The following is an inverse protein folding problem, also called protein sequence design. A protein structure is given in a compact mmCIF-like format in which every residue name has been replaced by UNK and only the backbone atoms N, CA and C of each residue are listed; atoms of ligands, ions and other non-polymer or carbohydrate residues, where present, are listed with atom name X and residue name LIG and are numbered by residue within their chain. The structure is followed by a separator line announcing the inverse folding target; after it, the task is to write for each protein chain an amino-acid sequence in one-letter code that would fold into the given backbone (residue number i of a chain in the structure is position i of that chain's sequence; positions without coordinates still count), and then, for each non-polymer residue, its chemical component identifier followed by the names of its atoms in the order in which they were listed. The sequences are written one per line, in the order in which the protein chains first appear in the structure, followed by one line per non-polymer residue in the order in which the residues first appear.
data_IF_370133923755
#
_entry.id   IF_370133923755
#
_cell.length_a   1.000
_cell.length_b   1.000
_cell.length_c   1.000
_cell.angle_alpha   90.00
_cell.angle_beta   90.00
_cell.angle_gamma   90.00
#
_symmetry.space_group_name_H-M   'P 1'
#
loop_
_entity.id
_entity.type
_entity.pdbx_description
1 polymer ?
#
# COMPACT_ATOMS: atom_id res chain seq x y z
N UNK A 1 3.79 -45.30 5.93
CA UNK A 1 4.81 -44.61 5.51
C UNK A 1 5.41 -43.44 4.20
N UNK A 2 5.01 -42.69 4.29
CA UNK A 2 4.41 -41.71 3.26
C UNK A 2 4.28 -40.18 3.74
N UNK A 3 5.37 -39.39 4.39
CA UNK A 3 5.24 -38.13 4.80
C UNK A 3 6.45 -37.33 4.73
N UNK A 4 7.36 -37.61 4.10
CA UNK A 4 8.78 -36.46 4.01
C UNK A 4 9.01 -36.38 2.53
N UNK A 5 7.95 -35.90 1.53
CA UNK A 5 8.10 -35.47 0.52
C UNK A 5 8.29 -34.21 -0.43
N UNK A 6 7.33 -33.72 0.84
CA UNK A 6 6.19 -32.25 0.35
C UNK A 6 6.95 -31.12 1.41
N UNK A 7 7.56 -31.19 2.16
CA UNK A 7 8.31 -30.52 3.47
C UNK A 7 10.01 -29.97 2.51
N UNK A 8 10.75 -31.05 2.12
CA UNK A 8 11.48 -30.82 1.69
C UNK A 8 12.35 -30.13 0.33
N UNK A 9 10.41 -30.06 -0.86
CA UNK A 9 10.41 -28.93 -2.04
C UNK A 9 10.44 -27.51 -1.76
N UNK A 10 9.81 -26.93 -0.91
CA UNK A 10 9.59 -26.07 -0.34
C UNK A 10 10.98 -25.30 0.68
N UNK A 11 11.58 -25.98 1.27
CA UNK A 11 12.94 -25.88 1.83
C UNK A 11 14.28 -25.56 0.98
N UNK A 12 14.26 -26.30 -0.15
CA UNK A 12 14.97 -26.16 -1.55
C UNK A 12 15.16 -24.99 -1.75
N UNK A 13 13.91 -24.70 -1.87
CA UNK A 13 13.03 -23.79 -3.20
C UNK A 13 13.80 -22.01 -2.28
N UNK A 14 13.93 -22.32 -1.14
CA UNK A 14 14.12 -21.02 0.15
C UNK A 14 15.75 -20.87 -0.11
N UNK A 15 16.93 -22.22 0.16
CA UNK A 15 17.76 -22.10 -0.06
C UNK A 15 18.54 -21.44 -1.11
N UNK A 16 18.05 -21.40 -2.45
CA UNK A 16 18.74 -21.19 -3.72
C UNK A 16 18.33 -19.78 -4.23
N UNK A 17 17.83 -18.38 -2.95
CA UNK A 17 17.25 -17.36 -3.48
C UNK A 17 18.52 -16.46 -3.45
N UNK A 18 18.96 -15.88 -4.25
CA UNK A 18 19.64 -14.23 -4.69
C UNK A 18 18.98 -13.18 -3.86
N UNK A 19 19.16 -13.25 -2.20
CA UNK A 19 19.14 -11.66 -1.45
C UNK A 19 19.45 -10.98 -2.58
N UNK A 20 19.08 -9.83 -2.55
CA UNK A 20 19.57 -8.56 -2.77
C UNK A 20 20.28 -7.88 -1.69
N UNK A 21 21.39 -7.69 -1.06
CA UNK A 21 22.04 -6.95 -0.20
C UNK A 21 21.80 -5.26 0.29
N UNK A 22 21.55 -5.11 0.80
CA UNK A 22 21.57 -3.66 1.20
C UNK A 22 22.26 -2.72 0.73
N UNK A 23 23.66 -2.74 0.19
CA UNK A 23 24.53 -2.13 -0.03
C UNK A 23 25.31 -3.18 -1.52
N UNK A 24 24.47 -3.81 -2.34
CA UNK A 24 24.62 -3.61 -3.75
C UNK A 24 24.57 -2.33 -4.52
N UNK A 25 25.49 -2.94 -5.70
CA UNK A 25 25.74 -1.36 -6.62
C UNK A 25 24.34 -1.64 -6.86
N UNK A 26 23.71 -0.33 -7.47
CA UNK A 26 22.48 0.17 -7.84
C UNK A 26 21.16 -0.38 -7.36
N UNK A 27 21.49 -0.25 -5.67
CA UNK A 27 20.10 -0.41 -4.76
C UNK A 27 19.72 0.48 -4.39
N UNK A 28 20.89 1.95 -3.94
CA UNK A 28 20.08 3.09 -3.88
C UNK A 28 21.40 3.84 -4.09
N UNK A 29 20.56 4.99 -5.14
CA UNK A 29 21.01 6.06 -6.37
C UNK A 29 20.44 7.13 -5.25
N UNK A 30 21.18 8.21 -5.06
CA UNK A 30 20.76 9.47 -4.63
C UNK A 30 21.16 10.70 -5.83
N UNK A 31 19.62 11.07 -6.61
CA UNK A 31 19.69 11.88 -7.41
C UNK A 31 19.81 13.52 -6.99
N UNK A 32 20.26 14.33 -7.70
CA UNK A 32 20.94 15.38 -7.43
C UNK A 32 19.45 16.44 -6.83
N UNK A 33 19.61 17.31 -5.98
CA UNK A 33 19.01 17.82 -5.57
C UNK A 33 17.43 17.32 -4.60
N UNK A 34 18.28 16.24 -4.58
CA UNK A 34 16.76 15.21 -3.59
C UNK A 34 16.53 15.62 -2.20
N UNK A 35 17.30 16.76 -1.62
CA UNK A 35 17.10 16.89 -0.07
C UNK A 35 15.81 18.12 -0.63
N UNK A 36 15.85 19.02 -1.35
CA UNK A 36 15.31 19.99 -2.00
C UNK A 36 14.00 19.56 -1.93
N UNK A 37 13.88 18.49 -3.01
CA UNK A 37 12.77 17.89 -3.70
C UNK A 37 11.98 17.28 -2.49
N UNK A 38 12.66 16.33 -1.44
CA UNK A 38 12.02 15.90 -0.35
C UNK A 38 11.27 17.01 0.65
N UNK A 39 11.92 18.38 0.69
CA UNK A 39 11.50 19.43 1.35
C UNK A 39 10.55 20.34 0.79
N UNK A 40 10.59 20.43 -0.65
CA UNK A 40 9.24 20.81 -1.44
C UNK A 40 8.25 19.90 -1.73
N UNK A 41 8.26 18.53 -1.14
CA UNK A 41 7.04 18.06 -1.31
C UNK A 41 6.47 17.91 0.34
N UNK A 42 7.39 18.33 0.88
CA UNK A 42 6.76 18.27 2.40
C UNK A 42 6.23 19.23 2.65
N UNK A 43 6.52 20.35 2.15
CA UNK A 43 5.87 22.29 1.88
C UNK A 43 4.23 21.56 1.81
N UNK A 44 4.36 21.02 0.13
CA UNK A 44 3.14 20.83 -0.35
C UNK A 44 2.02 20.19 0.14
N UNK A 45 2.35 19.01 0.70
CA UNK A 45 1.48 18.09 1.96
C UNK A 45 1.26 19.18 2.82
N UNK A 46 1.86 19.77 3.68
CA UNK A 46 1.25 20.53 4.68
C UNK A 46 0.62 21.92 4.53
N UNK A 47 0.75 22.06 2.61
CA UNK A 47 -0.15 22.78 1.76
C UNK A 47 -1.34 22.45 1.83
N UNK A 48 -1.90 21.70 1.33
CA UNK A 48 -2.82 20.55 1.08
C UNK A 48 -3.11 20.50 3.23
N UNK A 49 -2.96 20.06 3.71
CA UNK A 49 -3.48 19.80 5.03
C UNK A 49 -4.07 21.02 5.36
N UNK A 50 -3.32 22.49 5.39
CA UNK A 50 -3.36 23.71 5.73
C UNK A 50 -5.14 23.93 5.19
N UNK A 51 -4.88 23.72 3.78
CA UNK A 51 -5.76 24.05 3.09
C UNK A 51 -7.09 22.66 2.87
N UNK A 52 -7.34 22.13 3.43
CA UNK A 52 -8.27 21.29 4.13
C UNK A 52 -8.64 21.80 5.82
N UNK A 53 -8.35 22.07 6.55
CA UNK A 53 -8.12 22.37 7.85
C UNK A 53 -9.31 24.08 7.95
N UNK A 54 -8.73 24.46 6.75
CA UNK A 54 -9.54 26.10 6.63
C UNK A 54 -10.94 25.51 6.01
N UNK A 55 -11.07 24.72 5.09
CA UNK A 55 -12.32 24.52 4.83
C UNK A 55 -13.10 23.66 5.80
N UNK A 56 -12.70 22.62 6.58
CA UNK A 56 -13.26 21.48 7.58
C UNK A 56 -13.31 22.05 9.11
N UNK A 57 -12.44 23.09 9.20
CA UNK A 57 -12.06 23.08 10.44
C UNK A 57 -11.19 21.97 11.42
N UNK A 58 -11.03 20.79 10.57
CA UNK A 58 -10.72 19.39 10.69
C UNK A 58 -9.28 18.92 10.27
N UNK A 59 -8.21 18.46 10.77
CA UNK A 59 -7.34 18.50 10.29
C UNK A 59 -7.17 16.49 9.96
N UNK A 60 -7.62 16.71 8.55
CA UNK A 60 -7.02 15.40 7.78
C UNK A 60 -5.43 15.01 7.46
N UNK A 61 -5.11 13.90 7.23
CA UNK A 61 -3.82 13.87 6.64
C UNK A 61 -3.68 14.09 4.93
N UNK A 62 -2.77 14.52 5.04
CA UNK A 62 -2.36 15.44 3.42
C UNK A 62 -2.74 14.01 2.50
N UNK A 63 -2.28 12.45 2.57
CA UNK A 63 -3.17 11.63 1.76
C UNK A 63 -3.46 10.77 2.11
N UNK A 64 -4.48 9.93 1.88
CA UNK A 64 -5.14 8.84 2.86
C UNK A 64 -6.31 9.37 3.75
N UNK A 65 -6.76 10.67 3.41
CA UNK A 65 -7.78 11.23 4.42
C UNK A 65 -8.77 10.31 4.91
N UNK A 66 -9.41 9.42 3.86
CA UNK A 66 -10.48 9.09 4.35
C UNK A 66 -10.30 7.55 4.93
N UNK A 67 -10.53 7.70 6.30
CA UNK A 67 -10.46 6.29 6.99
C UNK A 67 -11.83 5.42 7.02
N UNK A 68 -11.74 4.37 5.92
CA UNK A 68 -12.72 3.13 5.87
C UNK A 68 -12.91 2.51 7.29
N UNK A 69 -12.02 2.21 7.83
CA UNK A 69 -12.02 0.83 9.19
C UNK A 69 -11.02 0.86 10.05
N UNK A 70 -11.28 0.98 10.96
CA UNK A 70 -9.99 0.87 11.97
C UNK A 70 -10.24 -0.56 12.94
N UNK A 71 -9.29 -1.60 12.82
CA UNK A 71 -9.86 -2.87 13.48
C UNK A 71 -8.36 -3.04 14.26
N UNK A 72 -8.53 -4.04 15.14
CA UNK A 72 -7.31 -4.67 16.22
C UNK A 72 -7.56 -5.97 15.61
N UNK A 73 -6.24 -6.72 15.79
CA UNK A 73 -5.90 -8.04 15.64
C UNK A 73 -4.87 -8.01 15.96
N UNK A 74 -4.34 -9.29 15.93
CA UNK A 74 -2.71 -10.01 16.38
C UNK A 74 -1.78 -10.66 15.31
N UNK A 75 -1.12 -9.76 15.13
CA UNK A 75 0.08 -10.28 14.57
C UNK A 75 1.16 -11.68 15.37
N UNK A 76 0.78 -13.19 14.30
CA UNK A 76 1.61 -14.21 14.90
C UNK A 76 2.82 -14.33 14.15
N UNK A 77 3.92 -14.71 14.91
CA UNK A 77 5.35 -14.60 14.16
C UNK A 77 5.28 -16.02 14.93
N UNK A 78 5.85 -17.22 13.83
CA UNK A 78 6.01 -18.36 13.74
C UNK A 78 7.58 -18.60 14.02
N UNK A 79 8.04 -19.80 14.02
CA UNK A 79 9.21 -19.98 13.64
C UNK A 79 9.94 -19.27 12.23
N UNK A 80 10.69 -18.81 11.83
CA UNK A 80 11.37 -18.37 10.71
C UNK A 80 12.92 -18.93 10.31
N UNK A 81 13.01 -19.27 9.39
CA UNK A 81 14.44 -18.82 8.73
C UNK A 81 15.60 -18.00 9.61
N UNK A 82 16.04 -18.24 10.05
CA UNK A 82 17.73 -17.40 10.74
C UNK A 82 17.68 -16.23 10.15
N UNK A 83 17.73 -16.07 8.78
CA UNK A 83 17.74 -15.01 8.15
C UNK A 83 16.37 -13.75 8.18
N UNK A 84 15.88 -14.37 8.76
CA UNK A 84 13.91 -13.65 8.64
C UNK A 84 13.83 -13.45 10.19
N UNK A 85 14.28 -14.42 11.14
CA UNK A 85 14.84 -14.00 12.12
C UNK A 85 14.86 -13.16 12.93
N UNK A 86 14.47 -11.86 12.68
CA UNK A 86 15.34 -10.72 13.26
C UNK A 86 14.44 -9.45 13.66
N UNK A 87 14.79 -9.00 14.48
CA UNK A 87 13.94 -7.41 15.26
C UNK A 87 12.62 -8.15 15.76
N UNK A 88 11.55 -7.06 15.75
CA UNK A 88 10.14 -8.01 15.99
C UNK A 88 9.66 -9.31 15.75
N UNK A 89 10.74 -10.22 14.56
CA UNK A 89 10.60 -11.21 14.04
C UNK A 89 11.77 -12.62 15.26
N UNK A 90 12.36 -12.06 16.02
CA UNK A 90 13.80 -12.90 16.37
C UNK A 90 13.08 -13.90 17.18
N UNK A 91 11.71 -14.07 17.57
CA UNK A 91 11.02 -15.48 18.14
C UNK A 91 9.98 -15.03 18.35
N UNK A 92 9.27 -16.25 17.64
CA UNK A 92 7.87 -16.72 17.81
C UNK A 92 7.13 -16.12 19.11
N UNK A 93 6.54 -15.36 18.33
CA UNK A 93 5.62 -13.97 19.16
C UNK A 93 4.18 -13.94 19.12
N UNK A 94 3.26 -13.67 19.57
CA UNK A 94 2.31 -12.99 19.39
C UNK A 94 1.67 -11.54 19.60
N UNK A 95 1.50 -10.64 19.03
CA UNK A 95 2.01 -9.12 19.37
C UNK A 95 0.64 -8.30 18.78
N UNK A 96 0.04 -7.52 19.57
CA UNK A 96 -1.03 -6.79 19.29
C UNK A 96 -0.98 -5.93 18.43
N UNK A 97 -1.56 -5.55 17.26
CA UNK A 97 -1.39 -4.97 16.20
C UNK A 97 -3.29 -3.88 16.04
N UNK A 98 -2.83 -2.99 15.76
CA UNK A 98 -3.68 -2.50 14.70
C UNK A 98 -3.57 -1.66 13.36
N UNK A 99 -5.08 -1.73 12.33
CA UNK A 99 -5.18 -1.37 11.08
C UNK A 99 -5.83 -0.79 10.81
N UNK A 100 -5.25 0.41 10.18
CA UNK A 100 -6.47 1.48 9.71
C UNK A 100 -6.03 1.12 7.67
N UNK A 101 -7.71 0.83 7.27
CA UNK A 101 -8.28 0.49 5.90
C UNK A 101 -8.57 2.36 5.33
N UNK A 102 -7.96 2.69 4.59
CA UNK A 102 -7.70 4.38 3.70
C UNK A 102 -8.14 4.31 2.43
N UNK A 103 -8.36 4.84 1.54
CA UNK A 103 -8.74 5.28 0.19
C UNK A 103 -7.72 6.51 0.03
N UNK A 104 -7.32 6.83 -1.34
CA UNK A 104 -6.67 7.60 -1.45
C UNK A 104 -7.29 9.11 -2.29
N UNK A 105 -7.73 9.40 -2.20
CA UNK A 105 -6.88 11.21 -2.30
C UNK A 105 -6.70 11.81 -1.15
N UNK A 106 -6.32 12.94 -0.69
CA UNK A 106 -6.04 14.15 0.32
C UNK A 106 -7.26 14.48 0.94
N UNK A 107 -8.66 14.33 0.33
CA UNK A 107 -9.95 14.87 0.07
C UNK A 107 -10.80 14.21 0.23
N UNK A 108 -11.24 13.62 1.77
CA UNK A 108 -12.22 13.03 1.88
C UNK A 108 -13.39 12.75 1.06
N UNK A 109 -14.33 13.46 0.40
CA UNK A 109 -15.21 13.84 -0.29
C UNK A 109 -14.59 13.35 -2.18
N UNK A 110 -13.79 12.97 -2.64
CA UNK A 110 -13.21 12.60 -3.79
C UNK A 110 -13.15 10.84 -3.19
N UNK A 111 -13.40 10.44 -4.27
CA UNK A 111 -13.09 9.08 -4.91
C UNK A 111 -13.10 7.98 -3.80
N UNK A 112 -13.97 6.62 -4.26
CA UNK A 112 -13.59 5.67 -3.79
C UNK A 112 -12.59 4.11 -3.72
N UNK A 113 -11.63 5.29 -4.61
CA UNK A 113 -10.15 4.16 -4.64
C UNK A 113 -9.12 3.66 -4.19
N UNK A 114 -9.03 2.57 -4.21
CA UNK A 114 -7.96 2.04 -3.60
C UNK A 114 -6.83 2.07 -4.61
N UNK A 115 -5.87 2.90 -4.11
CA UNK A 115 -4.49 3.15 -4.99
C UNK A 115 -3.22 3.06 -4.54
N UNK A 116 -2.70 3.46 -3.36
CA UNK A 116 -1.01 3.25 -3.31
C UNK A 116 -0.75 2.00 -3.15
N UNK A 117 -1.35 1.22 -1.86
CA UNK A 117 -0.30 -0.07 -0.91
C UNK A 117 -1.35 -1.66 -2.02
N UNK A 118 -2.13 -1.53 -2.65
CA UNK A 118 -2.77 -2.37 -3.29
C UNK A 118 -1.90 -3.50 -4.82
N UNK A 119 -0.89 -2.33 -5.26
CA UNK A 119 0.03 -3.06 -6.33
C UNK A 119 1.21 -3.29 -5.98
N UNK A 120 2.01 -3.93 -6.30
CA UNK A 120 3.70 -4.06 -6.11
C UNK A 120 4.27 -2.90 -7.31
N UNK A 121 3.48 -2.01 -7.35
CA UNK A 121 4.49 -1.21 -8.58
C UNK A 121 4.55 0.39 -7.67
N UNK A 122 5.61 1.06 -7.31
CA UNK A 122 5.62 2.71 -6.81
C UNK A 122 5.65 3.19 -7.75
N UNK A 123 4.48 4.10 -7.89
CA UNK A 123 4.49 5.05 -9.14
C UNK A 123 5.12 6.51 -8.42
N UNK A 124 5.09 6.84 -7.45
CA UNK A 124 6.33 7.91 -6.79
C UNK A 124 7.40 7.57 -5.86
N UNK A 125 8.20 7.36 -7.23
CA UNK A 125 9.67 6.39 -7.33
C UNK A 125 10.45 6.90 -7.05
N UNK A 126 10.76 8.14 -6.63
CA UNK A 126 11.47 9.26 -6.14
C UNK A 126 11.12 10.43 -5.85
N UNK A 127 11.46 11.44 -4.80
CA UNK A 127 11.04 12.96 -4.24
C UNK A 127 10.97 13.87 -5.41
N UNK A 128 11.44 13.72 -6.47
CA UNK A 128 11.53 14.91 -7.46
C UNK A 128 10.03 13.85 -8.75
N UNK A 129 9.85 13.32 -9.23
CA UNK A 129 8.12 12.08 -9.44
C UNK A 129 7.48 12.45 -8.35
N UNK A 130 7.38 12.54 -7.35
CA UNK A 130 6.73 12.98 -6.42
C UNK A 130 6.22 14.65 -6.31
N UNK A 131 7.21 15.14 -6.36
CA UNK A 131 6.85 16.25 -6.12
C UNK A 131 6.04 16.73 -7.50
N UNK A 132 6.94 16.26 -8.53
CA UNK A 132 5.77 16.62 -9.70
C UNK A 132 4.52 16.45 -10.05
N UNK A 133 4.24 15.06 -9.36
CA UNK A 133 2.86 14.26 -10.18
C UNK A 133 1.80 14.66 -8.74
N UNK A 134 2.39 14.99 -7.62
CA UNK A 134 1.53 16.02 -6.31
C UNK A 134 0.93 17.45 -7.20
N UNK A 135 1.88 17.99 -7.93
CA UNK A 135 1.24 18.92 -8.59
C UNK A 135 0.86 19.30 -9.39
N UNK A 136 0.48 17.76 -10.32
CA UNK A 136 0.41 17.97 -11.62
C UNK A 136 -1.50 17.95 -11.01
N UNK A 137 -1.42 16.96 -9.62
CA UNK A 137 -2.70 16.68 -8.92
C UNK A 137 -3.84 18.13 -8.38
N UNK A 138 -3.14 18.94 -7.59
CA UNK A 138 -3.08 19.96 -7.32
C UNK A 138 -3.56 20.64 -7.92
N UNK A 139 -2.98 20.97 -9.38
CA UNK A 139 -3.35 22.01 -10.71
C UNK A 139 -4.75 21.16 -11.10
N UNK A 140 -4.56 20.28 -11.65
CA UNK A 140 -5.46 19.48 -12.63
C UNK A 140 -5.96 18.15 -11.81
N UNK A 141 -5.95 18.14 -10.43
CA UNK A 141 -6.76 16.70 -10.20
C UNK A 141 -8.36 16.84 -9.98
N UNK A 142 -9.41 17.97 -10.57
CA UNK A 142 -10.38 18.26 -10.98
C UNK A 142 -11.19 17.75 -12.26
N UNK A 143 -10.12 17.94 -13.00
CA UNK A 143 -10.05 17.56 -14.66
C UNK A 143 -9.44 16.37 -14.46
N UNK A 144 -9.85 15.05 -14.97
CA UNK A 144 -9.25 14.20 -14.91
C UNK A 144 -8.22 14.16 -16.54
N UNK A 145 -9.24 14.93 -17.50
CA UNK A 145 -9.22 15.28 -18.97
C UNK A 145 -8.00 15.68 -19.10
N UNK A 146 -7.48 16.97 -18.29
CA UNK A 146 -6.44 17.72 -18.53
C UNK A 146 -4.83 17.33 -18.05
N UNK A 147 -5.18 16.59 -16.58
CA UNK A 147 -4.37 16.09 -16.03
C UNK A 147 -4.05 14.81 -16.84
N UNK A 148 -4.22 13.85 -17.60
CA UNK A 148 -4.43 13.05 -18.07
C UNK A 148 -3.09 13.41 -19.81
N UNK A 149 -3.98 14.87 -20.05
CA UNK A 149 -2.19 15.52 -21.58
C UNK A 149 -1.20 15.49 -20.66
N UNK A 150 -1.37 15.88 -19.31
CA UNK A 150 0.04 16.17 -18.36
C UNK A 150 0.90 14.95 -18.20
N UNK A 151 0.35 13.81 -18.07
CA UNK A 151 0.60 12.49 -17.72
C UNK A 151 0.74 11.59 -18.53
N UNK A 152 0.33 12.24 -20.05
CA UNK A 152 0.71 11.32 -21.00
C UNK A 152 1.90 11.72 -21.75
N UNK A 153 2.50 13.32 -21.57
CA UNK A 153 4.12 13.36 -22.00
C UNK A 153 5.03 13.61 -21.04
N UNK A 154 4.58 12.87 -20.34
CA UNK A 154 5.61 11.86 -19.43
C UNK A 154 6.35 11.03 -20.18
N UNK A 155 7.18 10.61 -19.58
CA UNK A 155 8.26 8.44 -19.63
C UNK A 155 7.56 7.90 -18.84
N UNK A 156 7.11 7.75 -17.66
CA UNK A 156 6.40 6.92 -16.76
C UNK A 156 5.16 7.29 -16.65
N UNK A 157 4.81 7.53 -17.89
CA UNK A 157 2.71 7.29 -18.15
C UNK A 157 1.94 6.17 -18.13
N UNK A 158 2.61 5.34 -18.54
CA UNK A 158 1.72 3.82 -17.94
C UNK A 158 1.59 3.44 -16.70
N UNK A 159 2.85 3.99 -15.47
CA UNK A 159 2.84 3.73 -14.33
C UNK A 159 1.81 4.77 -13.86
N UNK A 160 2.30 6.04 -14.24
CA UNK A 160 0.99 7.09 -13.45
C UNK A 160 -0.86 6.77 -14.06
N UNK A 161 -0.95 6.36 -15.01
CA UNK A 161 -2.47 5.47 -15.22
C UNK A 161 -2.60 4.46 -14.64
N UNK A 162 -1.36 3.59 -14.20
CA UNK A 162 -1.88 2.31 -13.86
C UNK A 162 -2.85 2.48 -12.72
N UNK A 163 -2.39 3.58 -11.88
CA UNK A 163 -3.77 3.67 -10.51
C UNK A 163 -4.92 3.38 -10.84
N UNK A 164 -5.82 3.76 -12.12
CA UNK A 164 -6.94 4.59 -12.44
C UNK A 164 -7.49 3.23 -13.16
N UNK A 165 -6.59 1.73 -13.22
CA UNK A 165 -6.76 0.54 -13.67
C UNK A 165 -7.21 -0.53 -12.23
N UNK A 166 -6.86 0.28 -10.91
CA UNK A 166 -7.15 -0.78 -9.64
C UNK A 166 -8.58 -1.37 -9.85
N UNK A 167 -8.74 -2.54 -9.56
CA UNK A 167 -10.28 -3.04 -9.07
C UNK A 167 -10.68 -3.07 -7.72
N UNK A 168 -11.71 -2.21 -7.87
CA UNK A 168 -12.13 -1.44 -6.82
C UNK A 168 -12.40 -2.41 -5.85
N UNK A 169 -12.32 -3.52 -5.53
CA UNK A 169 -12.41 -4.85 -4.42
C UNK A 169 -12.84 -4.49 -3.33
N UNK A 170 -13.48 -5.47 -2.45
CA UNK A 170 -13.46 -5.14 -1.07
C UNK A 170 -12.08 -4.96 -0.60
N UNK A 171 -12.01 -4.33 0.47
CA UNK A 171 -10.67 -3.91 1.23
C UNK A 171 -10.12 -4.93 2.19
N UNK A 172 -11.18 -5.58 2.62
CA UNK A 172 -10.42 -6.71 3.21
C UNK A 172 -9.70 -8.23 2.45
N UNK A 173 -10.42 -7.93 1.44
CA UNK A 173 -9.87 -8.99 0.23
C UNK A 173 -8.78 -8.87 -0.33
N UNK A 174 -8.21 -7.60 -0.38
CA UNK A 174 -7.28 -7.17 -1.42
C UNK A 174 -5.93 -7.29 -0.50
N UNK A 175 -4.97 -7.73 -1.65
CA UNK A 175 -3.40 -7.73 -1.01
C UNK A 175 -2.83 -6.60 -1.27
N UNK A 176 -1.82 -6.26 -0.23
CA UNK A 176 -1.60 -5.01 0.04
C UNK A 176 0.37 -5.42 0.28
N UNK A 177 1.16 -4.81 -0.50
CA UNK A 177 2.32 -4.08 -0.23
C UNK A 177 2.39 -3.54 0.08
N UNK A 178 4.16 -3.54 1.03
CA UNK A 178 5.31 -1.81 1.21
C UNK A 178 4.98 -1.36 0.26
N UNK A 179 5.14 -0.32 -0.18
CA UNK A 179 5.58 0.95 -1.20
C UNK A 179 7.17 1.04 -1.12
N UNK A 180 7.78 1.31 -0.37
CA UNK A 180 9.14 1.54 -0.17
C UNK A 180 9.66 0.00 0.13
N UNK A 181 11.07 -0.46 -0.76
CA UNK A 181 11.65 -1.74 0.03
C UNK A 181 12.84 -1.19 1.01
N UNK A 182 12.57 -1.95 1.89
CA UNK A 182 12.99 -1.65 3.40
C UNK A 182 14.76 -2.72 3.86
N UNK A 183 15.48 -2.14 4.43
CA UNK A 183 16.75 -2.48 4.89
C UNK A 183 16.05 -3.77 5.71
N UNK A 184 16.56 -4.83 5.77
CA UNK A 184 16.46 -6.21 6.60
C UNK A 184 17.55 -6.85 6.86
N UNK A 185 18.51 -6.39 7.65
CA UNK A 185 19.78 -6.39 8.18
C UNK A 185 20.52 -6.25 6.99
N UNK A 186 21.21 -7.27 6.11
CA UNK A 186 22.19 -7.02 5.26
C UNK A 186 21.47 -7.46 3.99
N UNK A 187 20.35 -7.53 3.65
CA UNK A 187 19.63 -7.32 2.36
C UNK A 187 18.54 -6.53 2.16
N UNK A 188 17.45 -5.77 1.04
CA UNK A 188 16.86 -5.78 1.06
C UNK A 188 14.97 -6.66 0.65
N UNK A 189 14.39 -5.92 1.62
CA UNK A 189 12.86 -6.78 1.53
C UNK A 189 11.68 -5.97 1.28
N UNK A 190 10.70 -6.54 0.44
CA UNK A 190 9.29 -6.08 0.57
C UNK A 190 8.39 -6.63 1.04
N UNK A 191 7.64 -6.04 2.18
CA UNK A 191 6.54 -6.74 2.58
C UNK A 191 5.39 -6.96 2.21
N UNK A 192 4.61 -7.89 2.53
CA UNK A 192 3.39 -7.76 1.26
C UNK A 192 2.25 -8.56 2.73
N UNK A 193 0.76 -8.31 2.67
CA UNK A 193 -0.65 -9.21 3.32
C UNK A 193 -1.28 -9.68 2.44
N UNK A 194 -0.98 -10.95 2.43
CA UNK A 194 -1.83 -11.68 1.24
C UNK A 194 -3.34 -12.56 2.15
N UNK A 195 -4.53 -11.67 2.03
CA UNK A 195 -6.28 -12.28 2.40
C UNK A 195 -5.84 -13.91 1.98
N UNK A 196 -6.33 -14.21 3.25
CA UNK A 196 -5.92 -15.94 3.23
C UNK A 196 -7.48 -16.69 3.58
N UNK A 197 -8.29 -16.24 4.05
CA UNK A 197 -9.67 -16.51 4.26
C UNK A 197 -10.23 -16.62 2.99
N UNK A 198 -11.46 -17.78 3.04
CA UNK A 198 -12.33 -18.05 2.10
C UNK A 198 -13.71 -17.08 1.45
N UNK A 199 -13.47 -16.36 2.93
CA UNK A 199 -14.22 -15.32 2.67
C UNK A 199 -14.04 -14.02 2.16
N UNK A 200 -12.67 -13.37 2.29
CA UNK A 200 -12.20 -12.53 1.74
C UNK A 200 -11.95 -13.34 -0.25
N UNK A 201 -11.49 -14.09 -0.44
CA UNK A 201 -11.62 -14.72 -1.57
C UNK A 201 -12.61 -14.36 -2.39
N UNK A 202 -13.71 -15.04 -1.81
CA UNK A 202 -15.19 -14.79 -2.26
C UNK A 202 -15.51 -12.99 -2.23
N UNK A 203 -15.12 -12.48 -1.16
CA UNK A 203 -15.34 -11.11 -1.48
C UNK A 203 -14.54 -9.87 -2.33
N UNK A 204 -13.41 -10.74 -3.04
CA UNK A 204 -12.47 -10.03 -4.20
C UNK A 204 -13.16 -10.21 -5.65
N UNK A 205 -13.72 -11.31 -6.08
CA UNK A 205 -14.68 -11.07 -7.20
C UNK A 205 -15.83 -9.71 -6.97
N UNK A 206 -16.10 -9.52 -5.96
CA UNK A 206 -17.19 -8.43 -5.97
C UNK A 206 -16.18 -6.46 -6.31
N UNK A 207 -16.59 -5.61 -7.10
CA UNK A 207 -16.24 -4.33 -7.57
C UNK A 207 -17.58 -3.45 -7.01
N UNK A 208 -16.61 -2.42 -6.65
CA UNK A 208 -17.22 -0.98 -6.47
C UNK A 208 -18.04 -0.51 -7.56
N UNK A 209 -19.33 -0.40 -8.11
CA UNK A 209 -20.20 0.23 -9.56
C UNK A 209 -20.24 1.38 -8.54
N UNK A 210 -19.60 2.04 -9.41
CA UNK A 210 -19.74 3.86 -9.26
C UNK A 210 -21.41 4.48 -9.27
N UNK A 211 -22.14 4.05 -10.17
CA UNK A 211 -23.39 4.43 -10.07
C UNK A 211 -24.53 3.75 -9.60
N UNK A 212 -23.91 2.67 -8.80
CA UNK A 212 -24.95 1.38 -8.48
C UNK A 212 -24.90 2.23 -6.96
N UNK A 213 -23.48 2.38 -6.34
CA UNK A 213 -22.98 1.95 -4.78
C UNK A 213 -23.02 3.22 -3.93
N UNK A 214 -23.22 3.66 -3.11
CA UNK A 214 -23.24 5.12 -2.36
C UNK A 214 -21.59 5.35 -1.94
N UNK A 215 -21.33 6.49 -1.95
CA UNK A 215 -19.55 7.18 -1.88
C UNK A 215 -18.73 6.14 -0.68
N UNK A 216 -19.70 5.69 0.46
CA UNK A 216 -19.59 4.93 1.67
C UNK A 216 -19.54 3.78 1.08
N UNK A 217 -19.38 3.09 0.62
CA UNK A 217 -19.98 1.15 0.65
C UNK A 217 -19.06 0.60 0.92
N UNK A 218 -17.12 1.36 0.80
CA UNK A 218 -16.35 0.41 1.10
C UNK A 218 -16.36 0.59 3.06
N UNK A 219 -16.77 1.63 3.00
CA UNK A 219 -16.53 1.45 4.66
C UNK A 219 -17.82 0.86 5.49
N UNK A 220 -18.90 0.47 4.65
CA UNK A 220 -20.08 -0.61 4.82
C UNK A 220 -19.78 -1.69 4.92
N UNK A 221 -19.11 -2.27 3.38
CA UNK A 221 -19.00 -3.53 3.82
C UNK A 221 -17.91 -4.17 4.42
N UNK A 222 -16.53 -2.62 4.77
CA UNK A 222 -15.90 -3.61 6.25
C UNK A 222 -16.40 -3.19 7.57
N UNK A 223 -17.81 -3.01 7.21
CA UNK A 223 -18.45 -3.17 9.19
C UNK A 223 -19.23 -4.15 9.09
N UNK A 224 -19.71 -4.67 7.64
CA UNK A 224 -20.43 -6.05 7.92
C UNK A 224 -19.36 -7.22 8.04
N UNK A 225 -18.54 -6.43 7.36
CA UNK A 225 -17.55 -8.19 6.94
C UNK A 225 -17.05 -8.52 8.46
N UNK A 226 -16.54 -7.43 8.68
CA UNK A 226 -16.14 -7.60 10.61
C UNK A 226 -17.16 -7.98 11.62
N UNK A 227 -18.15 -7.35 11.22
CA UNK A 227 -19.61 -7.88 12.47
C UNK A 227 -19.25 -9.43 12.07
N UNK A 228 -18.94 -10.12 10.83
CA UNK A 228 -19.37 -11.66 10.59
C UNK A 228 -18.44 -12.52 10.63
N UNK A 229 -17.47 -11.96 10.58
CA UNK A 229 -16.24 -12.39 10.08
C UNK A 229 -14.57 -11.98 10.26
N UNK A 230 -13.94 -13.10 10.73
CA UNK A 230 -12.43 -12.77 10.82
C UNK A 230 -11.49 -12.22 9.66
N UNK A 231 -10.49 -11.57 9.56
CA UNK A 231 -9.65 -11.17 8.21
C UNK A 231 -9.16 -11.95 8.66
N UNK A 232 -7.86 -12.47 7.50
CA UNK A 232 -6.83 -13.32 7.72
C UNK A 232 -5.84 -12.95 6.77
N UNK A 233 -4.57 -12.03 7.22
CA UNK A 233 -3.47 -12.12 5.77
C UNK A 233 -2.06 -13.16 6.57
N UNK A 234 -1.76 -13.64 5.53
CA UNK A 234 -0.42 -14.30 5.41
C UNK A 234 0.59 -12.76 5.20
N UNK A 235 1.48 -12.75 6.75
CA UNK A 235 2.41 -11.92 5.82
C UNK A 235 3.44 -12.14 6.02
N UNK A 236 4.64 -11.55 4.51
CA UNK A 236 5.87 -12.37 3.65
C UNK A 236 6.46 -10.86 3.51
N UNK A 237 7.56 -11.35 3.05
CA UNK A 237 8.30 -11.02 2.39
C UNK A 237 9.53 -11.49 1.42
#
# INVERSE_FOLDING_TARGET
MASNGLTNAHSNRVASRDYIRWDAEGVEKIPPNEQEDIQAVAEMINKIQRAQFNSHRHMYSGTHARTQGVVKGNLIVGDLLLHLARSLFSKPAEYPIAMRYSTEPGDPGLGIKILASSRPALDLADAKTTKEIINLCIKYGGDKKELYKHLEARNDTPLQKARDEVRNTHLSSTRQYSQAAYRYGNYVVKYYLVPSSGTQKKQYEETVKSDSHPDDILSEWLKEFHANHDAKYLFQV
#
